data_IF_634408707268
#
_entry.id   IF_634408707268
#
_cell.length_a   1.000
_cell.length_b   1.000
_cell.length_c   1.000
_cell.angle_alpha   90.00
_cell.angle_beta   90.00
_cell.angle_gamma   90.00
#
_symmetry.space_group_name_H-M   'P 1'
#
loop_
_entity.id
_entity.type
_entity.pdbx_description
1 polymer ?
#
# COMPACT_ATOMS: atom_id res chain seq x y z
N UNK A 1 9.16 6.08 -16.43
CA UNK A 1 9.97 4.53 -16.37
C UNK A 1 9.03 3.86 -17.21
N UNK A 2 10.24 2.99 -18.40
CA UNK A 2 9.69 2.12 -19.34
C UNK A 2 9.42 0.65 -18.61
N UNK A 3 8.64 0.01 -18.81
CA UNK A 3 8.26 -1.42 -18.43
C UNK A 3 8.01 -2.20 -19.59
N UNK A 4 8.51 -3.46 -19.84
CA UNK A 4 7.65 -4.49 -20.62
C UNK A 4 7.03 -5.08 -19.97
N UNK A 5 5.83 -5.04 -20.57
CA UNK A 5 4.26 -5.88 -19.97
C UNK A 5 4.42 -7.02 -20.65
N UNK A 6 4.20 -7.24 -21.84
CA UNK A 6 3.98 -8.80 -22.54
C UNK A 6 4.97 -8.57 -23.74
N UNK A 7 4.46 -9.98 -24.12
CA UNK A 7 5.42 -10.24 -25.71
C UNK A 7 4.65 -10.78 -26.34
N UNK A 8 4.29 -10.97 -27.45
CA UNK A 8 3.69 -11.99 -28.60
C UNK A 8 4.40 -11.39 -30.06
N UNK A 9 3.09 -12.35 -31.25
CA UNK A 9 3.86 -12.08 -32.28
C UNK A 9 3.34 -11.14 -32.57
N UNK A 10 2.50 -10.08 -32.35
CA UNK A 10 2.29 -8.59 -32.74
C UNK A 10 3.85 -7.37 -32.05
N UNK A 11 4.03 -7.79 -31.37
CA UNK A 11 5.34 -6.90 -30.72
C UNK A 11 5.42 -6.92 -29.33
N UNK A 12 6.34 -6.17 -28.56
CA UNK A 12 6.31 -5.87 -27.07
C UNK A 12 5.70 -4.83 -26.93
N UNK A 13 5.03 -5.12 -25.93
CA UNK A 13 4.31 -4.05 -24.89
C UNK A 13 4.92 -2.96 -23.72
N UNK A 14 5.22 -2.22 -23.96
CA UNK A 14 6.05 -1.44 -22.93
C UNK A 14 4.80 -0.42 -22.23
N UNK A 15 4.45 -0.30 -21.14
CA UNK A 15 4.45 0.50 -20.07
C UNK A 15 4.76 2.26 -19.83
N UNK A 16 4.56 3.30 -19.78
CA UNK A 16 5.36 4.77 -19.27
C UNK A 16 4.06 5.28 -18.27
N UNK A 17 4.49 4.87 -17.09
CA UNK A 17 4.28 5.70 -15.89
C UNK A 17 4.35 7.47 -16.13
N UNK A 18 3.22 8.17 -16.36
CA UNK A 18 3.36 9.47 -15.99
C UNK A 18 3.09 10.02 -14.77
N UNK A 19 2.12 9.54 -13.79
CA UNK A 19 1.57 9.67 -12.70
C UNK A 19 1.70 7.77 -11.60
N UNK A 20 1.18 8.09 -10.87
CA UNK A 20 0.76 6.80 -9.81
C UNK A 20 -0.24 6.21 -10.59
N UNK A 21 -1.33 6.64 -10.94
CA UNK A 21 -2.22 6.07 -11.59
C UNK A 21 -2.90 6.89 -12.68
N UNK A 22 -1.47 7.27 -13.95
CA UNK A 22 -1.67 7.31 -14.79
C UNK A 22 -0.39 6.91 -15.69
N UNK A 23 -0.80 6.00 -16.53
CA UNK A 23 0.15 5.22 -17.44
C UNK A 23 -0.37 5.18 -18.89
N UNK A 24 0.62 4.96 -19.74
CA UNK A 24 0.47 4.64 -21.22
C UNK A 24 0.92 3.50 -21.56
N UNK A 25 0.06 2.75 -22.57
CA UNK A 25 0.84 1.77 -23.10
C UNK A 25 1.80 2.03 -24.65
N UNK A 26 2.73 1.26 -24.93
CA UNK A 26 3.27 1.61 -26.25
C UNK A 26 3.46 -0.23 -26.89
N UNK A 27 3.36 0.04 -28.31
CA UNK A 27 3.69 -1.32 -28.65
C UNK A 27 4.65 -1.43 -29.77
N UNK A 28 6.18 -1.48 -29.36
CA UNK A 28 7.27 -1.92 -30.13
C UNK A 28 7.73 -3.31 -30.96
N UNK A 29 7.60 -3.03 -32.25
CA UNK A 29 8.45 -3.49 -33.51
C UNK A 29 9.99 -4.23 -32.70
N UNK A 30 9.88 -5.29 -32.38
CA UNK A 30 11.65 -5.76 -31.84
C UNK A 30 12.27 -6.04 -33.31
N UNK A 31 11.90 -6.02 -34.50
CA UNK A 31 12.89 -6.30 -35.66
C UNK A 31 13.24 -4.64 -36.01
N UNK A 32 12.35 -4.08 -36.25
CA UNK A 32 12.57 -2.31 -36.83
C UNK A 32 12.74 -1.49 -35.80
N UNK A 33 12.52 -1.80 -34.55
CA UNK A 33 12.48 -0.76 -33.21
C UNK A 33 11.88 0.20 -33.28
N UNK A 34 10.61 -0.08 -34.44
CA UNK A 34 9.63 1.35 -34.23
C UNK A 34 8.89 0.79 -32.74
N UNK A 35 7.98 2.11 -33.00
CA UNK A 35 7.04 1.92 -31.81
C UNK A 35 6.39 3.39 -31.88
N UNK A 36 4.90 2.68 -31.45
CA UNK A 36 3.50 3.67 -31.58
C UNK A 36 3.25 3.62 -30.12
N UNK A 37 2.07 3.98 -29.85
CA UNK A 37 1.50 4.72 -28.62
C UNK A 37 -0.14 3.64 -29.12
N UNK A 38 -0.12 3.11 -27.73
CA UNK A 38 -1.58 2.15 -27.96
C UNK A 38 -2.60 3.06 -27.31
N UNK A 39 -2.46 3.49 -26.13
CA UNK A 39 -3.45 3.80 -25.22
C UNK A 39 -3.33 5.58 -25.09
N UNK A 40 -4.64 6.61 -25.23
CA UNK A 40 -4.95 7.83 -25.28
C UNK A 40 -4.09 8.36 -24.00
N UNK A 41 -4.22 9.93 -23.83
CA UNK A 41 -4.11 10.54 -22.63
C UNK A 41 -4.74 10.88 -21.26
N UNK A 42 -5.86 9.71 -21.23
CA UNK A 42 -6.48 9.67 -20.06
C UNK A 42 -6.02 9.44 -18.74
N UNK A 43 -6.34 9.64 -17.92
CA UNK A 43 -5.72 9.84 -16.53
C UNK A 43 -6.43 8.06 -16.20
N UNK A 44 -5.69 6.73 -16.45
CA UNK A 44 -6.12 5.52 -16.17
C UNK A 44 -4.39 4.76 -15.91
N UNK A 45 -4.91 3.58 -15.52
CA UNK A 45 -3.91 2.60 -14.83
C UNK A 45 -4.42 1.27 -15.93
N UNK A 46 -3.35 0.85 -16.54
CA UNK A 46 -2.77 -0.21 -17.46
C UNK A 46 -1.97 -1.39 -16.35
N UNK A 47 -2.36 -2.48 -15.78
CA UNK A 47 -1.33 -3.31 -15.46
C UNK A 47 -2.16 -5.31 -15.43
N UNK A 48 -1.03 -6.06 -15.12
CA UNK A 48 -1.00 -7.32 -16.23
C UNK A 48 -1.49 -7.33 -17.23
N UNK A 49 -0.79 -6.37 -18.14
CA UNK A 49 -0.92 -6.92 -19.28
C UNK A 49 0.01 -8.01 -20.08
N UNK A 50 -1.15 -8.85 -20.99
CA UNK A 50 -0.90 -10.07 -21.48
C UNK A 50 -1.24 -10.41 -22.86
N UNK A 51 -0.95 -10.71 -23.49
CA UNK A 51 -1.52 -11.57 -24.62
C UNK A 51 -2.42 -13.02 -24.67
N UNK A 52 -3.59 -12.85 -24.94
CA UNK A 52 -4.46 -14.23 -25.18
C UNK A 52 -3.84 -15.07 -26.44
N UNK A 53 -4.74 -16.28 -26.55
CA UNK A 53 -5.07 -17.28 -27.52
C UNK A 53 -4.99 -16.52 -28.74
N UNK A 54 -5.40 -16.06 -29.29
CA UNK A 54 -5.07 -15.43 -31.03
C UNK A 54 -4.91 -13.92 -30.78
N UNK A 55 -3.21 -13.71 -29.89
CA UNK A 55 -2.69 -12.53 -29.99
C UNK A 55 -3.72 -11.10 -29.78
N UNK A 56 -4.26 -11.27 -28.95
CA UNK A 56 -5.53 -10.10 -28.55
C UNK A 56 -4.63 -9.71 -27.25
N UNK A 57 -4.98 -8.43 -27.12
CA UNK A 57 -4.27 -7.75 -25.91
C UNK A 57 -5.16 -7.74 -24.73
N UNK A 58 -5.07 -8.22 -23.49
CA UNK A 58 -5.51 -8.15 -22.15
C UNK A 58 -4.83 -7.44 -20.79
N UNK A 59 -5.67 -6.73 -20.42
CA UNK A 59 -5.40 -6.06 -19.03
C UNK A 59 -6.15 -5.98 -18.15
N UNK A 60 -5.72 -5.17 -16.58
CA UNK A 60 -6.67 -4.48 -15.73
C UNK A 60 -6.77 -3.53 -15.98
N UNK A 61 -7.54 -2.40 -15.72
CA UNK A 61 -7.63 -1.36 -16.22
C UNK A 61 -8.77 -0.43 -15.74
N UNK A 62 -8.75 0.93 -15.16
CA UNK A 62 -9.86 1.48 -14.61
C UNK A 62 -10.12 2.71 -15.77
N UNK A 63 -9.84 2.40 -16.81
CA UNK A 63 -10.25 3.26 -17.83
C UNK A 63 -11.97 3.88 -18.12
N UNK A 64 -12.14 5.10 -18.32
CA UNK A 64 -13.76 5.51 -18.08
C UNK A 64 -14.24 5.03 -17.03
N UNK A 65 -13.58 4.58 -15.61
CA UNK A 65 -14.36 3.66 -14.62
C UNK A 65 -13.62 3.93 -13.40
N UNK A 66 -14.37 3.99 -12.07
CA UNK A 66 -13.64 4.41 -11.08
C UNK A 66 -13.58 2.79 -10.18
N UNK A 67 -13.73 2.16 -10.88
CA UNK A 67 -12.81 0.37 -10.31
C UNK A 67 -12.36 -0.12 -11.42
N UNK A 68 -11.46 -0.53 -11.00
CA UNK A 68 -10.63 -1.55 -12.37
C UNK A 68 -10.95 -2.74 -12.50
N UNK A 69 -11.41 -3.53 -14.09
CA UNK A 69 -11.72 -4.15 -14.81
C UNK A 69 -11.02 -4.81 -15.55
N UNK A 70 -11.63 -6.03 -16.02
CA UNK A 70 -10.43 -6.90 -16.94
C UNK A 70 -10.94 -6.37 -18.53
N UNK A 71 -10.42 -5.81 -19.40
CA UNK A 71 -11.03 -5.31 -20.66
C UNK A 71 -9.65 -6.34 -21.67
N UNK A 72 -9.82 -6.32 -22.58
CA UNK A 72 -9.71 -6.19 -24.00
C UNK A 72 -8.99 -5.37 -24.49
N UNK A 73 -7.71 -5.08 -25.25
CA UNK A 73 -7.75 -3.61 -26.05
C UNK A 73 -7.53 -4.24 -27.16
N UNK A 74 -7.94 -3.14 -28.35
CA UNK A 74 -7.69 -2.85 -29.12
C UNK A 74 -6.51 -2.60 -29.86
N UNK A 75 -5.68 -3.88 -30.30
CA UNK A 75 -3.87 -3.41 -30.51
C UNK A 75 -4.32 -2.13 -31.64
N UNK A 76 -5.11 -1.42 -32.48
CA UNK A 76 -5.05 -0.32 -33.44
C UNK A 76 -4.92 0.94 -32.64
N UNK A 77 -5.99 0.94 -32.10
CA UNK A 77 -6.56 2.58 -31.30
C UNK A 77 -6.23 2.48 -29.92
N UNK A 78 -6.12 1.21 -29.01
CA UNK A 78 -6.03 1.39 -27.68
C UNK A 78 -7.31 1.23 -26.93
N UNK A 79 -8.52 0.85 -27.67
CA UNK A 79 -9.58 1.25 -27.04
C UNK A 79 -10.30 0.27 -26.15
N UNK A 80 -10.31 0.23 -24.77
CA UNK A 80 -10.97 -1.04 -24.23
C UNK A 80 -12.26 -1.31 -24.41
N UNK A 81 -12.42 -2.96 -24.39
CA UNK A 81 -13.49 -3.72 -24.45
C UNK A 81 -14.03 -4.11 -22.86
N UNK A 82 -14.79 -4.15 -22.19
CA UNK A 82 -15.04 -4.93 -20.93
C UNK A 82 -14.89 -6.21 -21.11
N UNK A 83 -14.31 -6.87 -20.51
CA UNK A 83 -14.35 -8.74 -20.50
C UNK A 83 -14.95 -9.30 -19.34
N UNK A 84 -14.74 -8.42 -18.09
CA UNK A 84 -15.56 -8.89 -16.83
C UNK A 84 -15.39 -7.40 -15.84
N UNK A 85 -16.46 -6.79 -15.60
CA UNK A 85 -16.96 -6.00 -14.73
C UNK A 85 -16.52 -5.94 -13.16
N UNK A 86 -15.81 -5.38 -12.72
CA UNK A 86 -14.97 -4.69 -11.64
C UNK A 86 -16.58 -4.82 -10.55
N UNK A 87 -17.64 -4.36 -10.58
CA UNK A 87 -17.94 -4.07 -9.46
C UNK A 87 -18.28 -3.27 -8.69
N UNK A 88 -18.62 -3.35 -7.48
CA UNK A 88 -17.64 -2.35 -6.46
C UNK A 88 -16.35 -2.44 -5.79
N UNK A 89 -15.44 -3.43 -6.22
CA UNK A 89 -14.13 -3.38 -6.29
C UNK A 89 -13.15 -3.49 -7.20
N UNK A 90 -12.00 -3.28 -7.04
CA UNK A 90 -11.19 -3.64 -8.29
C UNK A 90 -10.29 -4.83 -8.19
N UNK A 91 -10.42 -5.22 -9.44
CA UNK A 91 -9.85 -6.56 -10.28
C UNK A 91 -8.36 -5.83 -10.12
N UNK A 92 -7.52 -6.88 -9.06
CA UNK A 92 -6.40 -6.19 -8.65
C UNK A 92 -4.91 -7.36 -9.45
N UNK A 93 -5.62 -8.48 -9.98
CA UNK A 93 -4.82 -9.45 -10.90
C UNK A 93 -5.61 -9.95 -11.68
N UNK A 94 -4.83 -10.57 -12.71
CA UNK A 94 -5.15 -10.79 -14.21
C UNK A 94 -3.98 -11.63 -14.70
N UNK A 95 -4.22 -12.94 -14.53
CA UNK A 95 -3.49 -14.08 -15.15
C UNK A 95 -4.29 -14.88 -16.29
N UNK A 96 -3.49 -14.98 -17.64
CA UNK A 96 -4.53 -15.72 -18.46
C UNK A 96 -3.15 -16.69 -19.37
N UNK A 97 -3.92 -18.03 -19.47
CA UNK A 97 -3.34 -18.99 -20.30
C UNK A 97 -3.32 -18.95 -22.00
N UNK A 98 -2.32 -18.57 -22.48
CA UNK A 98 -2.35 -18.21 -24.15
C UNK A 98 -2.81 -19.22 -24.72
N UNK A 99 -2.66 -20.62 -24.48
CA UNK A 99 -2.94 -22.07 -24.95
C UNK A 99 -3.91 -22.75 -24.68
N UNK A 100 -4.73 -22.52 -23.56
CA UNK A 100 -5.68 -22.92 -23.20
C UNK A 100 -7.58 -21.83 -23.24
N UNK A 101 -6.87 -20.79 -22.78
CA UNK A 101 -7.74 -19.72 -22.41
C UNK A 101 -8.40 -19.78 -21.67
N UNK A 102 -7.41 -20.01 -20.15
CA UNK A 102 -7.88 -20.45 -19.02
C UNK A 102 -7.60 -18.95 -18.83
N UNK A 103 -8.39 -18.29 -17.55
CA UNK A 103 -7.98 -17.40 -16.72
C UNK A 103 -8.23 -17.09 -15.70
N UNK A 104 -7.56 -16.50 -14.63
CA UNK A 104 -7.94 -16.43 -13.41
C UNK A 104 -7.34 -14.76 -12.99
N UNK A 105 -8.61 -14.34 -12.28
CA UNK A 105 -8.62 -12.95 -12.10
C UNK A 105 -8.81 -13.14 -10.38
N UNK A 106 -8.19 -11.92 -9.96
CA UNK A 106 -8.38 -11.18 -8.33
C UNK A 106 -9.15 -10.36 -8.44
N UNK A 107 -10.25 -10.37 -7.09
CA UNK A 107 -11.06 -9.01 -6.86
C UNK A 107 -10.32 -8.57 -5.52
N UNK A 108 -10.17 -6.91 -5.28
CA UNK A 108 -9.79 -6.67 -4.00
C UNK A 108 -10.94 -6.58 -2.92
N UNK A 109 -11.64 -7.04 -1.86
CA UNK A 109 -12.74 -7.15 -1.66
C UNK A 109 -12.42 -6.38 0.00
N UNK A 110 -12.37 -5.26 0.43
CA UNK A 110 -11.92 -4.70 1.15
C UNK A 110 -10.60 -5.11 2.31
N UNK A 111 -9.57 -5.27 0.62
CA UNK A 111 -8.30 -5.23 0.98
C UNK A 111 -7.80 -7.36 0.68
N UNK A 112 -9.24 -8.03 1.16
CA UNK A 112 -8.71 -9.30 0.70
C UNK A 112 -9.21 -9.72 -0.22
N UNK A 113 -8.25 -11.15 -0.56
CA UNK A 113 -8.60 -11.38 -2.55
C UNK A 113 -9.45 -12.16 -2.72
N UNK A 114 -10.52 -12.10 -3.36
CA UNK A 114 -11.49 -13.44 -4.28
C UNK A 114 -11.26 -13.35 -5.56
N UNK A 115 -10.36 -14.62 -5.24
CA UNK A 115 -9.29 -15.50 -6.86
C UNK A 115 -10.77 -16.29 -7.19
N UNK A 116 -11.27 -15.84 -8.49
CA UNK A 116 -11.81 -16.11 -9.29
C UNK A 116 -11.20 -16.72 -10.91
N UNK A 117 -11.65 -17.89 -11.51
CA UNK A 117 -11.46 -18.78 -12.54
C UNK A 117 -12.19 -18.80 -13.68
N UNK A 118 -11.97 -18.87 -14.94
CA UNK A 118 -12.71 -18.92 -16.25
C UNK A 118 -12.18 -19.12 -17.20
N UNK A 119 -12.51 -19.29 -18.51
CA UNK A 119 -12.36 -19.43 -20.16
C UNK A 119 -12.47 -18.21 -20.58
N UNK A 120 -11.84 -17.81 -21.31
CA UNK A 120 -12.37 -16.77 -22.83
C UNK A 120 -13.07 -17.48 -23.76
N UNK A 121 -13.98 -17.20 -24.08
CA UNK A 121 -15.26 -17.22 -25.04
C UNK A 121 -14.34 -16.78 -26.13
N UNK A 122 -14.99 -16.82 -27.67
CA UNK A 122 -14.90 -16.40 -29.08
C UNK A 122 -15.60 -15.12 -28.77
N UNK A 123 -16.39 -14.73 -28.05
CA UNK A 123 -17.08 -13.21 -28.03
C UNK A 123 -16.36 -12.55 -27.19
N UNK A 124 -14.68 -12.49 -26.71
CA UNK A 124 -14.76 -11.50 -25.58
C UNK A 124 -15.23 -11.53 -23.85
N UNK A 125 -16.25 -12.37 -23.81
CA UNK A 125 -16.52 -13.04 -22.65
C UNK A 125 -15.93 -14.04 -21.86
N UNK A 126 -15.95 -13.85 -20.72
CA UNK A 126 -15.38 -15.34 -19.38
C UNK A 126 -16.52 -16.11 -19.15
N UNK A 127 -16.05 -17.23 -19.70
CA UNK A 127 -17.15 -18.81 -18.82
C UNK A 127 -16.45 -19.20 -17.69
N UNK A 128 -17.50 -18.73 -16.42
CA UNK A 128 -16.93 -19.15 -15.20
C UNK A 128 -16.86 -20.83 -14.75
N UNK A 129 -15.70 -21.08 -14.59
CA UNK A 129 -14.80 -22.14 -14.03
C UNK A 129 -15.48 -22.59 -12.68
N UNK A 130 -14.90 -23.82 -11.93
CA UNK A 130 -15.27 -23.85 -10.68
C UNK A 130 -14.41 -22.79 -9.65
N UNK A 131 -15.12 -22.56 -8.90
CA UNK A 131 -14.87 -21.66 -7.33
C UNK A 131 -13.33 -22.27 -6.80
N UNK A 132 -12.21 -21.52 -6.86
CA UNK A 132 -10.93 -21.94 -6.25
C UNK A 132 -11.31 -22.37 -4.59
N UNK A 133 -10.84 -23.41 -4.03
CA UNK A 133 -10.63 -23.59 -2.50
C UNK A 133 -9.24 -23.11 -2.26
N UNK A 134 -9.18 -22.00 -2.12
CA UNK A 134 -8.47 -21.04 -1.27
C UNK A 134 -8.59 -20.75 -0.03
N UNK A 135 -7.85 -20.42 1.05
CA UNK A 135 -8.27 -19.51 1.89
C UNK A 135 -8.27 -18.22 2.28
N UNK A 136 -8.84 -17.47 3.02
CA UNK A 136 -9.11 -16.34 3.43
C UNK A 136 -7.88 -15.50 3.09
N UNK A 137 -7.23 -14.88 2.34
CA UNK A 137 -5.59 -14.04 1.97
C UNK A 137 -5.51 -12.70 1.17
N UNK A 138 -4.13 -12.65 1.29
CA UNK A 138 -3.95 -11.31 -0.27
C UNK A 138 -3.00 -12.24 -0.82
N UNK A 139 -3.72 -12.17 -2.23
CA UNK A 139 -2.77 -12.12 -3.48
C UNK A 139 -2.00 -11.50 -3.99
N UNK A 140 -0.11 -12.08 -4.01
CA UNK A 140 0.73 -11.37 -4.19
C UNK A 140 1.22 -11.23 -5.93
N UNK A 141 0.88 -12.49 -6.37
CA UNK A 141 0.80 -12.88 -7.87
C UNK A 141 0.21 -13.97 -7.83
N UNK A 142 -0.41 -14.03 -9.33
CA UNK A 142 -0.66 -15.51 -9.91
C UNK A 142 -0.38 -16.07 -11.41
N UNK A 143 0.24 -16.83 -11.71
CA UNK A 143 0.39 -16.67 -13.10
C UNK A 143 0.68 -18.18 -13.67
N UNK A 144 0.24 -18.71 -14.62
CA UNK A 144 0.25 -19.86 -14.69
C UNK A 144 0.99 -20.83 -15.65
N UNK A 145 1.16 -21.84 -15.27
CA UNK A 145 2.35 -22.87 -15.97
C UNK A 145 1.94 -23.41 -17.29
N UNK A 146 3.15 -24.09 -17.87
CA UNK A 146 2.67 -24.79 -19.24
C UNK A 146 1.69 -25.55 -19.40
N UNK A 147 1.07 -26.24 -18.29
CA UNK A 147 0.38 -27.24 -18.23
C UNK A 147 -1.07 -26.69 -17.79
N UNK A 148 -1.47 -25.30 -17.59
CA UNK A 148 -1.75 -24.77 -17.24
C UNK A 148 -2.76 -24.82 -16.00
N UNK A 149 -2.31 -25.24 -14.82
CA UNK A 149 -2.25 -24.77 -13.98
C UNK A 149 -2.17 -23.22 -13.30
N UNK A 150 -2.00 -22.64 -12.39
CA UNK A 150 -2.06 -21.69 -11.81
C UNK A 150 -1.45 -21.35 -10.51
N UNK A 151 -0.15 -20.89 -10.44
CA UNK A 151 0.67 -20.85 -9.41
C UNK A 151 -0.18 -19.49 -8.26
N UNK A 152 -0.28 -19.62 -7.35
CA UNK A 152 -0.87 -18.49 -6.46
C UNK A 152 -0.17 -18.39 -5.31
N UNK A 153 0.92 -17.10 -5.23
CA UNK A 153 1.20 -16.40 -3.96
C UNK A 153 0.20 -15.85 -3.09
N UNK A 154 0.16 -16.05 -2.22
CA UNK A 154 -1.13 -15.50 -1.23
C UNK A 154 -0.12 -15.33 0.41
N UNK A 155 -0.57 -14.99 1.12
CA UNK A 155 -0.31 -14.46 2.26
C UNK A 155 -1.57 -14.26 3.03
N UNK A 156 -2.05 -14.61 4.60
CA UNK A 156 -2.94 -14.24 5.69
C UNK A 156 -2.23 -13.96 6.77
N UNK A 157 -3.16 -13.25 7.84
CA UNK A 157 -2.53 -12.30 8.61
C UNK A 157 -1.85 -13.15 9.45
N UNK A 158 -2.39 -14.62 9.73
CA UNK A 158 -1.40 -15.60 10.92
C UNK A 158 -0.53 -16.39 9.47
N UNK A 159 -0.49 -16.34 8.89
CA UNK A 159 0.32 -17.40 7.79
C UNK A 159 1.21 -16.52 7.06
N UNK A 160 2.32 -16.50 6.97
CA UNK A 160 3.49 -15.96 6.08
C UNK A 160 2.68 -16.38 4.63
N UNK A 161 3.61 -15.90 3.48
CA UNK A 161 3.55 -15.74 2.18
C UNK A 161 3.90 -17.24 1.65
N UNK A 162 2.88 -17.78 0.99
CA UNK A 162 3.56 -19.75 0.45
C UNK A 162 2.38 -19.53 -0.81
N UNK A 163 2.79 -20.69 -1.91
CA UNK A 163 2.81 -20.51 -2.93
C UNK A 163 1.78 -21.56 -2.99
N UNK A 164 0.19 -21.70 -3.84
CA UNK A 164 -0.75 -22.52 -3.72
C UNK A 164 -0.52 -22.51 -5.26
N UNK A 165 -1.36 -24.17 -5.76
CA UNK A 165 -1.09 -24.36 -7.17
C UNK A 165 -3.01 -24.68 -7.10
N UNK A 166 -3.14 -24.13 -7.82
CA UNK A 166 -4.65 -24.09 -8.69
C UNK A 166 -5.26 -24.51 -9.64
N UNK A 167 -5.81 -26.22 -9.89
CA UNK A 167 -6.08 -26.37 -10.97
C UNK A 167 -7.55 -25.42 -11.36
N UNK A 168 -7.91 -24.72 -12.69
CA UNK A 168 -8.78 -23.95 -12.53
C UNK A 168 -10.40 -24.26 -12.80
N UNK A 169 -10.16 -25.70 -13.99
CA UNK A 169 -11.07 -26.55 -14.23
C UNK A 169 -11.75 -27.33 -12.71
N UNK A 170 -11.10 -27.67 -11.98
CA UNK A 170 -11.73 -28.56 -10.64
C UNK A 170 -12.20 -26.92 -9.53
N UNK A 171 -10.72 -26.42 -9.28
CA UNK A 171 -10.95 -25.56 -8.74
C UNK A 171 -10.04 -25.90 -7.42
N UNK A 172 -9.42 -26.74 -7.57
CA UNK A 172 -8.77 -27.36 -6.93
C UNK A 172 -7.71 -27.01 -6.15
N UNK A 173 -7.29 -26.23 -5.15
CA UNK A 173 -5.92 -25.69 -4.98
C UNK A 173 -5.06 -26.95 -3.79
N UNK A 174 -3.94 -26.56 -4.06
CA UNK A 174 -2.56 -27.72 -3.28
C UNK A 174 -1.42 -26.52 -2.75
N UNK A 175 -1.17 -26.24 -1.97
CA UNK A 175 -0.46 -25.81 -0.89
C UNK A 175 1.38 -26.94 -1.31
N UNK A 176 1.90 -25.89 -1.92
CA UNK A 176 3.19 -26.28 -2.15
C UNK A 176 4.39 -25.74 -1.73
N UNK A 177 4.49 -24.72 -1.11
CA UNK A 177 5.25 -24.11 0.15
C UNK A 177 4.74 -24.52 1.31
N UNK A 178 5.80 -24.29 2.35
CA UNK A 178 5.48 -24.01 3.56
C UNK A 178 6.36 -22.92 4.65
N UNK A 179 6.47 -21.86 4.30
CA UNK A 179 6.98 -21.02 4.98
C UNK A 179 7.21 -21.01 6.68
N UNK A 180 8.16 -21.28 7.24
CA UNK A 180 8.05 -21.54 8.53
C UNK A 180 8.12 -20.02 9.45
N UNK A 181 7.46 -20.18 10.58
CA UNK A 181 7.07 -19.01 11.64
C UNK A 181 8.83 -18.89 12.63
N UNK A 182 9.33 -19.38 12.78
CA UNK A 182 10.80 -19.49 13.07
C UNK A 182 10.81 -20.35 14.18
N UNK A 183 9.77 -21.30 14.60
CA UNK A 183 8.97 -22.02 15.35
C UNK A 183 8.19 -21.39 16.38
N UNK A 184 7.83 -20.38 15.93
CA UNK A 184 6.64 -19.23 16.84
C UNK A 184 5.96 -20.59 16.06
N UNK A 185 4.52 -20.83 17.30
CA UNK A 185 3.33 -21.65 16.57
C UNK A 185 2.61 -20.74 15.76
N UNK A 186 1.27 -20.64 14.79
CA UNK A 186 0.80 -20.12 13.83
C UNK A 186 -0.52 -19.47 15.00
N UNK A 187 -0.77 -20.44 15.61
CA UNK A 187 -2.09 -19.94 16.37
C UNK A 187 -1.89 -19.00 17.35
N UNK A 188 -0.74 -18.46 17.59
CA UNK A 188 -0.23 -17.22 17.99
C UNK A 188 -0.63 -15.51 17.82
N UNK A 189 -0.43 -16.26 16.51
CA UNK A 189 -0.81 -14.51 15.33
C UNK A 189 -2.25 -14.65 15.03
N UNK A 190 -2.53 -13.40 15.32
CA UNK A 190 -3.95 -12.71 15.47
C UNK A 190 -4.21 -11.74 14.03
N UNK A 191 -5.67 -12.25 13.80
CA UNK A 191 -6.53 -11.82 12.68
C UNK A 191 -6.90 -10.27 12.82
N UNK A 192 -7.15 -9.61 12.33
CA UNK A 192 -7.39 -8.30 11.67
C UNK A 192 -9.19 -8.30 12.15
N UNK A 193 -9.77 -7.51 12.36
CA UNK A 193 -11.48 -7.35 12.15
C UNK A 193 -11.33 -5.90 11.35
N UNK A 194 -12.12 -5.98 10.52
CA UNK A 194 -12.53 -4.99 9.69
C UNK A 194 -13.42 -4.21 10.36
N UNK A 195 -13.02 -2.71 10.33
CA UNK A 195 -13.85 -1.62 11.30
C UNK A 195 -13.98 -0.16 9.93
N UNK A 196 -15.23 0.33 10.35
CA UNK A 196 -15.00 1.55 9.90
C UNK A 196 -15.60 2.99 11.15
N UNK A 197 -14.99 3.92 10.85
CA UNK A 197 -14.91 5.42 11.76
C UNK A 197 -15.33 5.91 10.59
N UNK A 198 -16.47 6.76 10.98
CA UNK A 198 -16.99 8.42 10.66
C UNK A 198 -15.41 9.66 10.73
N UNK A 199 -15.49 10.04 9.71
CA UNK A 199 -14.42 11.17 9.81
C UNK A 199 -15.23 12.32 10.04
N UNK A 200 -14.32 13.84 10.06
CA UNK A 200 -14.80 14.83 10.14
C UNK A 200 -16.45 15.47 9.15
N UNK A 201 -16.19 14.88 7.91
CA UNK A 201 -17.00 15.25 7.09
C UNK A 201 -18.30 14.07 6.80
N UNK A 202 -18.46 13.29 7.42
CA UNK A 202 -19.02 12.06 7.78
C UNK A 202 -18.97 10.68 6.56
N UNK A 203 -18.08 10.72 6.23
CA UNK A 203 -16.89 9.91 5.41
C UNK A 203 -16.67 8.36 6.41
N UNK A 204 -17.19 7.52 5.84
CA UNK A 204 -16.32 6.27 6.84
C UNK A 204 -15.48 5.59 6.20
N UNK A 205 -14.54 5.92 7.21
CA UNK A 205 -13.04 5.24 7.16
C UNK A 205 -12.58 4.15 7.41
N UNK A 206 -12.00 2.99 6.34
CA UNK A 206 -12.04 1.87 6.66
C UNK A 206 -10.89 1.56 7.12
N UNK A 207 -10.56 0.27 8.05
CA UNK A 207 -9.56 0.39 9.05
C UNK A 207 -9.28 -1.61 9.51
N UNK A 208 -8.37 -1.44 9.74
CA UNK A 208 -8.16 -3.11 10.47
C UNK A 208 -7.50 -2.87 11.73
N UNK A 209 -8.72 -3.32 12.45
CA UNK A 209 -8.76 -3.43 14.15
C UNK A 209 -8.23 -4.75 15.22
N UNK A 210 -6.70 -4.87 15.54
CA UNK A 210 -6.77 -6.47 15.98
C UNK A 210 -6.37 -5.75 17.48
N UNK A 211 -6.78 -6.90 18.34
CA UNK A 211 -6.71 -6.75 19.81
C UNK A 211 -5.40 -7.56 20.23
N UNK A 212 -4.91 -7.67 21.28
CA UNK A 212 -4.37 -8.57 21.70
C UNK A 212 -4.73 -9.84 22.69
N UNK A 213 -4.55 -11.04 22.78
CA UNK A 213 -5.16 -11.66 23.69
C UNK A 213 -5.57 -11.60 25.14
N UNK A 214 -4.27 -10.78 25.46
CA UNK A 214 -4.76 -10.06 27.58
C UNK A 214 -4.88 -8.82 27.48
N UNK A 215 -5.93 -8.03 26.03
CA UNK A 215 -6.10 -6.67 26.52
C UNK A 215 -7.25 -6.89 27.49
N UNK A 216 -7.00 -5.78 27.94
CA UNK A 216 -7.92 -5.13 29.80
C UNK A 216 -8.60 -4.02 29.41
N UNK A 217 -9.78 -3.79 29.93
CA UNK A 217 -10.70 -3.06 29.82
C UNK A 217 -10.05 -1.43 30.41
N UNK A 218 -9.95 0.10 29.55
CA UNK A 218 -9.44 0.57 30.01
C UNK A 218 -7.09 0.81 30.00
N UNK A 219 -7.11 -0.73 29.94
CA UNK A 219 -5.39 -0.43 30.02
C UNK A 219 -4.78 -1.10 28.78
N UNK A 220 -4.99 -1.31 27.95
CA UNK A 220 -4.21 -1.69 26.06
C UNK A 220 -3.73 -0.50 25.77
N UNK A 221 -2.56 -0.77 25.57
CA UNK A 221 -1.61 0.69 24.74
C UNK A 221 -2.54 0.63 23.13
N UNK A 222 -2.11 1.52 22.31
CA UNK A 222 -2.26 1.32 20.90
C UNK A 222 -1.81 1.83 20.03
N UNK A 223 -0.93 1.21 18.77
CA UNK A 223 -0.25 1.72 17.83
C UNK A 223 -1.43 2.03 16.93
N UNK A 224 -1.28 3.32 16.45
CA UNK A 224 -1.98 3.44 14.83
C UNK A 224 -1.18 3.53 13.74
N UNK A 225 -0.94 2.01 13.35
CA UNK A 225 0.11 1.96 12.04
C UNK A 225 -0.29 2.45 10.78
N UNK A 226 0.33 3.48 10.35
CA UNK A 226 0.43 4.18 8.75
C UNK A 226 0.25 4.25 7.91
N UNK A 227 0.43 3.42 7.25
CA UNK A 227 1.24 3.10 5.96
C UNK A 227 1.45 3.96 4.84
N UNK A 228 2.72 3.81 4.19
CA UNK A 228 3.11 4.86 3.07
C UNK A 228 1.97 4.65 1.89
N UNK A 229 3.20 5.48 0.85
CA UNK A 229 2.52 5.39 -0.73
C UNK A 229 2.28 7.12 -1.04
N UNK A 230 1.22 7.78 -0.93
CA UNK A 230 -0.06 7.70 -0.26
C UNK A 230 -1.37 6.50 -0.48
N UNK A 231 -1.06 6.54 -2.30
CA UNK A 231 -2.08 5.59 -3.18
C UNK A 231 -1.44 4.07 -2.71
N UNK A 232 -1.69 3.54 -1.35
CA UNK A 232 -1.62 1.78 -0.89
C UNK A 232 -2.62 1.94 0.20
N UNK A 233 -2.23 0.67 0.54
CA UNK A 233 -3.68 -0.09 1.24
C UNK A 233 -2.83 -0.98 1.89
N UNK A 234 -3.58 -0.72 3.39
CA UNK A 234 -3.53 -1.54 4.14
C UNK A 234 -4.40 -3.10 3.64
N UNK A 235 -3.95 -4.60 4.06
CA UNK A 235 -4.58 -5.29 3.84
C UNK A 235 -4.13 -6.27 4.48
N UNK A 236 -4.65 -7.37 4.72
CA UNK A 236 -4.93 -8.15 5.92
C UNK A 236 -3.55 -9.76 5.63
N UNK A 237 -2.50 -9.40 5.10
CA UNK A 237 -1.11 -10.10 4.92
C UNK A 237 -0.56 -10.21 6.19
N UNK A 238 0.32 -11.46 6.46
CA UNK A 238 1.00 -11.53 7.42
C UNK A 238 2.36 -10.28 7.51
N UNK A 239 2.11 -9.47 8.53
CA UNK A 239 3.19 -8.30 8.96
C UNK A 239 3.72 -8.57 10.37
N UNK A 240 5.07 -9.11 10.68
CA UNK A 240 6.15 -9.01 11.40
C UNK A 240 5.58 -8.60 12.98
N UNK A 241 5.76 -7.34 11.86
CA UNK A 241 5.73 -5.96 12.58
C UNK A 241 4.82 -5.86 13.76
N UNK A 242 3.72 -5.82 13.48
CA UNK A 242 2.27 -5.77 13.74
C UNK A 242 2.14 -7.10 14.84
N UNK A 243 2.46 -8.60 14.30
CA UNK A 243 1.97 -9.23 15.46
C UNK A 243 3.20 -9.18 16.14
N UNK A 244 4.85 -8.49 16.22
CA UNK A 244 5.16 -8.42 17.28
C UNK A 244 4.72 -7.15 18.74
N UNK A 245 4.31 -6.41 17.90
CA UNK A 245 3.64 -5.54 18.95
C UNK A 245 2.38 -5.77 19.65
N UNK A 246 1.28 -6.82 18.62
CA UNK A 246 0.26 -7.38 19.49
C UNK A 246 1.01 -8.59 20.76
N UNK A 247 1.71 -9.27 20.43
CA UNK A 247 2.60 -10.07 21.47
C UNK A 247 3.43 -9.24 22.64
N UNK A 248 3.57 -7.58 22.70
CA UNK A 248 3.80 -6.88 23.12
C UNK A 248 2.67 -6.16 24.29
N UNK A 249 1.68 -6.40 23.75
CA UNK A 249 0.49 -6.21 24.71
C UNK A 249 -0.42 -4.52 24.01
N UNK A 250 0.36 -4.64 22.80
CA UNK A 250 -0.27 -3.33 21.78
C UNK A 250 -1.95 -4.03 21.25
N UNK A 251 -2.71 -3.36 20.99
CA UNK A 251 -3.92 -3.06 19.88
C UNK A 251 -2.99 -2.35 18.83
N UNK A 252 -3.57 -2.87 17.78
CA UNK A 252 -3.24 -2.06 16.37
C UNK A 252 -4.27 -1.42 15.85
N UNK A 253 -4.53 -0.11 15.07
CA UNK A 253 -4.90 -0.18 14.22
C UNK A 253 -4.86 0.20 13.28
N UNK A 254 -4.68 -0.20 11.87
CA UNK A 254 -4.42 0.14 10.63
C UNK A 254 -5.32 0.80 9.59
N UNK A 255 -5.07 2.50 9.69
CA UNK A 255 -5.99 2.74 8.43
C UNK A 255 -5.99 2.90 7.57
N UNK A 256 -6.75 2.88 6.74
CA UNK A 256 -7.19 3.18 4.88
C UNK A 256 -7.46 4.35 4.67
N UNK A 257 -6.99 5.56 4.96
CA UNK A 257 -7.36 7.38 4.92
C UNK A 257 -7.67 7.21 3.43
N UNK A 258 -8.42 8.28 3.34
CA UNK A 258 -8.66 8.80 2.23
C UNK A 258 -7.12 9.41 1.53
N UNK A 259 -6.93 9.10 0.06
CA UNK A 259 -6.12 8.96 -0.71
C UNK A 259 -5.34 7.23 -0.78
N UNK A 260 -5.91 6.40 0.01
CA UNK A 260 -5.79 5.10 -0.14
C UNK A 260 -5.97 4.45 -1.40
N UNK A 261 -5.20 3.15 -2.08
CA UNK A 261 -6.00 2.51 -3.04
C UNK A 261 -7.09 1.46 -2.39
N UNK A 262 -7.57 0.64 -3.56
CA UNK A 262 -8.78 -1.03 -3.45
C UNK A 262 -10.01 -0.14 -3.10
N UNK A 263 -10.17 1.05 -2.90
CA UNK A 263 -11.71 1.57 -2.75
C UNK A 263 -12.12 2.28 -3.95
N UNK A 264 -11.64 2.05 -5.40
CA UNK A 264 -11.83 3.08 -6.64
C UNK A 264 -10.94 4.68 -6.42
N UNK A 265 -11.15 4.66 -7.93
CA UNK A 265 -10.13 6.15 -8.34
C UNK A 265 -10.72 7.03 -7.66
N UNK A 266 -11.95 7.35 -7.48
CA UNK A 266 -12.27 8.78 -6.46
C UNK A 266 -12.19 8.60 -4.95
N UNK A 267 -11.87 7.34 -4.86
CA UNK A 267 -11.07 7.59 -3.41
C UNK A 267 -9.67 7.86 -3.07
N UNK A 268 -9.35 7.35 -4.11
CA UNK A 268 -7.57 7.38 -3.80
C UNK A 268 -7.08 8.67 -4.00
N UNK A 269 -7.98 9.50 -5.10
CA UNK A 269 -7.75 11.03 -5.40
C UNK A 269 -8.53 11.97 -4.21
N UNK A 270 -9.03 11.77 -3.02
CA UNK A 270 -9.53 12.19 -2.41
C UNK A 270 -8.46 13.12 -1.54
N UNK A 271 -7.38 13.21 -1.48
CA UNK A 271 -6.71 13.29 -0.22
C UNK A 271 -5.09 14.31 -1.62
N UNK A 272 -5.08 14.69 -2.96
CA UNK A 272 -4.38 15.11 -3.90
C UNK A 272 -4.00 16.83 -3.40
N UNK A 273 -2.56 17.06 -2.98
CA UNK A 273 -2.53 18.53 -3.44
C UNK A 273 -2.85 19.52 -1.93
N UNK A 274 -4.09 19.90 -2.27
CA UNK A 274 -4.35 21.10 -1.47
C UNK A 274 -5.42 20.37 -0.42
N UNK A 275 -5.79 19.35 -0.48
CA UNK A 275 -6.52 17.95 0.41
C UNK A 275 -5.49 17.24 1.29
N UNK A 276 -4.39 17.43 1.14
CA UNK A 276 -3.41 16.67 1.67
C UNK A 276 -3.67 16.45 3.60
N UNK A 277 -4.13 17.36 3.92
CA UNK A 277 -4.60 17.65 5.20
C UNK A 277 -5.32 17.35 5.83
N UNK A 278 -6.67 16.70 4.51
CA UNK A 278 -7.84 15.61 5.18
C UNK A 278 -7.53 14.37 5.36
N UNK A 279 -6.63 13.99 5.01
CA UNK A 279 -5.91 12.59 5.06
C UNK A 279 -5.71 12.26 6.42
N UNK A 280 -4.60 13.50 7.13
CA UNK A 280 -4.60 13.82 8.58
C UNK A 280 -5.85 14.04 9.43
N UNK A 281 -6.47 14.69 9.02
CA UNK A 281 -8.18 14.51 10.31
C UNK A 281 -8.69 13.38 10.00
N UNK A 282 -8.41 12.21 9.18
CA UNK A 282 -8.89 10.93 9.05
C UNK A 282 -8.40 10.08 10.23
N UNK A 283 -7.17 10.44 10.36
CA UNK A 283 -6.16 10.30 11.89
C UNK A 283 -6.77 11.00 13.20
N UNK A 284 -7.26 11.83 13.25
CA UNK A 284 -7.91 12.81 14.46
C UNK A 284 -9.17 11.70 14.61
N UNK A 285 -10.04 11.38 13.24
CA UNK A 285 -11.07 10.68 13.56
C UNK A 285 -10.62 9.43 14.39
N UNK A 286 -9.81 8.35 13.51
CA UNK A 286 -9.42 7.22 13.88
C UNK A 286 -9.21 7.13 15.86
N UNK A 287 -8.30 8.30 16.12
CA UNK A 287 -8.35 8.84 17.72
C UNK A 287 -9.51 8.65 18.50
N UNK A 288 -10.31 9.60 17.68
CA UNK A 288 -11.40 9.46 18.73
C UNK A 288 -12.38 8.52 18.26
N UNK A 289 -12.72 7.45 17.31
CA UNK A 289 -12.91 6.29 17.38
C UNK A 289 -12.33 5.01 18.21
N UNK A 290 -11.02 5.74 18.54
CA UNK A 290 -10.39 4.19 19.52
C UNK A 290 -10.56 4.97 21.31
N UNK A 291 -10.90 6.24 21.07
CA UNK A 291 -11.68 6.69 22.78
C UNK A 291 -13.16 6.05 23.29
N UNK A 292 -13.74 5.45 22.32
CA UNK A 292 -15.12 4.93 22.23
C UNK A 292 -14.73 3.46 22.49
N UNK A 293 -13.73 2.77 22.53
CA UNK A 293 -13.29 1.76 22.75
C UNK A 293 -13.23 0.64 24.12
N UNK A 294 -13.81 -0.26 25.14
CA UNK A 294 -13.41 0.12 26.36
C UNK A 294 -12.18 -0.81 26.61
N UNK A 295 -11.68 -1.38 26.09
CA UNK A 295 -10.30 -2.09 25.47
C UNK A 295 -9.33 -0.33 25.82
N UNK A 296 -9.43 0.20 25.09
CA UNK A 296 -8.44 1.10 24.65
C UNK A 296 -7.87 2.04 26.24
N UNK A 297 -6.36 2.42 26.37
CA UNK A 297 -5.93 3.28 27.24
C UNK A 297 -6.09 4.46 26.34
N UNK A 298 -6.98 5.56 26.77
CA UNK A 298 -6.81 6.72 25.53
C UNK A 298 -5.56 7.59 25.92
N UNK A 299 -4.82 7.66 27.00
CA UNK A 299 -3.54 8.07 27.43
C UNK A 299 -2.37 7.46 26.84
N UNK A 300 -2.36 6.40 26.44
CA UNK A 300 -1.44 5.33 25.51
C UNK A 300 -1.61 5.00 24.11
N UNK A 301 -1.77 6.32 23.18
CA UNK A 301 -2.17 6.12 21.84
C UNK A 301 -0.34 6.22 21.55
N UNK A 302 0.09 5.64 20.32
CA UNK A 302 1.12 6.03 19.64
C UNK A 302 1.33 6.04 17.81
N UNK A 303 1.32 7.17 17.46
CA UNK A 303 1.26 7.47 16.17
C UNK A 303 2.56 6.50 15.54
N UNK A 304 2.06 5.62 14.54
CA UNK A 304 3.03 5.13 13.71
C UNK A 304 3.33 4.99 12.19
N UNK A 305 4.32 5.06 11.85
CA UNK A 305 4.51 4.90 9.82
C UNK A 305 5.49 5.29 9.23
N UNK A 306 5.21 4.50 8.18
CA UNK A 306 6.77 4.56 7.44
C UNK A 306 6.79 5.53 5.52
N UNK A 307 7.25 6.67 5.43
CA UNK A 307 7.34 7.07 4.41
C UNK A 307 6.42 8.20 4.39
N UNK A 308 5.45 8.12 3.20
CA UNK A 308 4.27 8.66 3.44
C UNK A 308 3.44 8.77 5.02
N UNK A 309 3.48 7.35 5.18
CA UNK A 309 3.18 7.66 6.67
C UNK A 309 3.71 7.65 7.94
N UNK A 310 5.52 7.96 7.65
CA UNK A 310 5.68 8.81 8.62
C UNK A 310 5.63 10.47 8.54
N UNK A 311 5.26 10.85 7.16
CA UNK A 311 5.19 12.26 7.10
C UNK A 311 3.45 12.35 7.76
N UNK A 312 2.33 11.39 8.08
CA UNK A 312 1.57 11.56 8.70
C UNK A 312 1.49 11.60 10.03
N UNK A 313 2.54 10.47 10.38
CA UNK A 313 2.68 10.66 11.47
C UNK A 313 3.40 12.03 12.18
N UNK A 314 4.27 12.81 11.49
CA UNK A 314 4.76 13.71 11.88
C UNK A 314 3.45 15.05 11.93
N UNK A 315 2.62 15.17 10.37
CA UNK A 315 1.33 15.96 10.46
C UNK A 315 0.29 16.10 11.90
N UNK A 316 0.05 14.32 11.94
CA UNK A 316 -0.70 14.20 13.45
C UNK A 316 -0.14 14.98 14.53
N UNK A 317 1.72 14.75 14.88
CA UNK A 317 1.95 15.26 16.01
C UNK A 317 1.63 16.87 15.96
N UNK A 318 1.95 17.21 14.98
CA UNK A 318 1.90 18.47 14.42
C UNK A 318 0.31 19.50 14.91
N UNK A 319 -0.41 18.82 14.30
CA UNK A 319 -2.01 19.30 14.00
C UNK A 319 -2.59 19.31 15.64
N UNK A 320 -2.56 17.70 16.26
CA UNK A 320 -2.99 17.49 17.13
C UNK A 320 -2.31 16.74 18.69
N UNK A 321 -1.89 17.54 18.68
CA UNK A 321 -0.20 17.17 19.52
C UNK A 321 -0.70 16.71 21.20
N UNK A 322 -2.30 16.96 21.51
CA UNK A 322 -2.30 16.63 23.00
C UNK A 322 -3.30 14.86 22.55
N UNK A 323 -3.34 13.70 21.52
CA UNK A 323 -3.83 13.10 21.29
C UNK A 323 -2.72 11.48 21.37
N UNK A 324 -1.60 12.17 21.63
CA UNK A 324 -0.48 11.31 21.42
C UNK A 324 0.86 11.02 22.67
N UNK A 325 0.66 9.70 23.23
CA UNK A 325 1.77 9.23 24.21
C UNK A 325 2.91 9.42 23.59
N UNK A 326 3.50 9.01 22.48
CA UNK A 326 4.48 8.69 21.67
C UNK A 326 4.14 8.53 20.28
N UNK A 327 5.28 9.28 19.46
CA UNK A 327 5.88 8.59 18.00
C UNK A 327 6.58 8.09 17.34
N UNK A 328 6.43 7.39 16.21
CA UNK A 328 7.49 7.02 15.55
C UNK A 328 7.73 7.21 13.78
N UNK A 329 8.44 7.86 13.64
CA UNK A 329 8.72 8.18 12.35
C UNK A 329 9.10 7.15 11.44
N UNK A 330 9.13 6.32 10.51
CA UNK A 330 10.27 6.18 9.47
C UNK A 330 10.39 6.53 8.35
N UNK A 331 11.48 7.30 8.17
CA UNK A 331 11.82 7.92 7.01
C UNK A 331 10.47 8.83 6.24
N UNK A 332 10.22 9.32 7.21
CA UNK A 332 9.09 10.71 6.94
C UNK A 332 9.30 12.11 6.42
N UNK A 333 8.90 12.71 5.27
CA UNK A 333 9.01 13.93 4.53
C UNK A 333 8.26 14.91 6.12
N UNK A 334 9.64 15.91 6.31
CA UNK A 334 8.84 16.89 7.26
C UNK A 334 8.71 18.05 6.48
N UNK A 335 9.47 18.36 5.45
CA UNK A 335 9.35 19.48 4.62
C UNK A 335 9.35 19.14 2.89
N UNK A 336 7.82 19.54 2.80
CA UNK A 336 7.91 18.98 1.04
C UNK A 336 8.63 19.59 0.48
N UNK A 337 9.15 21.08 0.39
CA UNK A 337 10.24 21.71 -0.08
C UNK A 337 11.28 20.99 -0.15
N UNK A 338 12.10 21.03 0.88
CA UNK A 338 13.13 20.47 0.78
C UNK A 338 13.35 18.76 0.35
N UNK A 339 12.43 18.29 0.50
CA UNK A 339 11.70 16.58 -0.27
C UNK A 339 11.95 16.57 -1.66
N UNK A 340 10.80 16.90 -2.19
CA UNK A 340 11.19 17.91 -3.63
C UNK A 340 12.43 18.28 -4.68
N UNK A 341 13.18 19.24 -3.57
CA UNK A 341 13.96 19.83 -3.73
C UNK A 341 15.37 18.63 -3.97
N UNK A 342 15.53 17.91 -3.41
CA UNK A 342 16.70 16.98 -2.97
C UNK A 342 16.41 15.40 -2.94
N UNK A 343 15.15 14.92 -3.60
CA UNK A 343 14.74 13.74 -4.31
C UNK A 343 15.40 13.36 -5.26
N UNK A 344 15.36 12.33 -5.99
CA UNK A 344 15.78 12.06 -6.74
C UNK A 344 15.15 12.53 -8.55
N UNK A 345 15.70 13.18 -9.59
CA UNK A 345 15.49 14.10 -10.34
C UNK A 345 14.10 13.11 -11.14
N UNK A 346 14.84 12.05 -11.19
CA UNK A 346 13.13 10.93 -12.04
C UNK A 346 12.02 10.77 -11.32
N UNK A 347 11.97 11.18 -9.97
CA UNK A 347 11.03 10.97 -9.09
C UNK A 347 9.67 12.61 -9.01
N UNK A 348 10.81 13.28 -9.25
CA UNK A 348 10.18 14.96 -8.58
C UNK A 348 9.06 14.67 -9.78
N UNK A 349 8.96 14.72 -10.86
CA UNK A 349 7.64 14.99 -11.62
C UNK A 349 6.41 14.64 -11.29
N UNK A 350 6.41 13.28 -10.70
CA UNK A 350 5.77 12.21 -9.99
C UNK A 350 5.26 12.86 -8.81
N UNK A 351 5.86 13.21 -8.16
CA UNK A 351 5.52 13.86 -6.68
C UNK A 351 5.37 15.43 -6.87
N UNK A 352 5.92 16.10 -7.70
CA UNK A 352 5.02 17.40 -8.16
C UNK A 352 3.15 17.06 -8.59
N UNK A 353 2.71 16.05 -9.03
CA UNK A 353 1.46 15.69 -8.86
C UNK A 353 0.70 15.62 -8.22
N UNK A 354 1.45 14.87 -7.49
CA UNK A 354 0.68 14.46 -6.41
C UNK A 354 0.55 15.55 -5.02
N UNK A 355 1.87 16.16 -4.47
CA UNK A 355 2.04 17.12 -3.54
C UNK A 355 2.12 18.59 -3.85
N UNK A 356 1.58 18.42 -5.11
CA UNK A 356 2.25 19.95 -5.88
C UNK A 356 3.56 20.62 -5.93
N UNK A 357 3.36 21.63 -7.09
CA UNK A 357 4.64 21.85 -7.14
C UNK A 357 5.47 22.81 -7.05
N UNK A 358 6.80 22.64 -6.96
CA UNK A 358 7.73 23.58 -6.20
C UNK A 358 7.76 25.40 -6.68
N UNK A 359 6.72 25.44 -7.99
CA UNK A 359 6.40 26.77 -7.89
C UNK A 359 5.07 27.19 -7.18
N UNK A 360 4.87 26.32 -6.36
CA UNK A 360 3.46 26.41 -5.21
C UNK A 360 4.35 26.07 -4.00
N UNK A 361 4.90 26.90 -4.02
CA UNK A 361 5.48 26.71 -2.18
C UNK A 361 4.73 27.51 -1.01
N UNK A 362 3.45 28.14 -1.15
CA UNK A 362 2.91 28.18 -0.15
C UNK A 362 1.99 26.86 -0.11
N UNK A 363 1.64 26.26 -0.91
CA UNK A 363 1.02 25.17 -0.40
C UNK A 363 1.51 23.75 -0.05
N UNK A 364 3.46 23.80 -0.79
CA UNK A 364 3.88 22.95 0.24
C UNK A 364 4.08 23.02 1.57
N UNK A 365 4.35 24.81 1.51
CA UNK A 365 4.63 25.01 3.31
C UNK A 365 3.45 24.65 4.16
N UNK A 366 1.88 24.61 3.67
CA UNK A 366 1.28 24.80 4.55
C UNK A 366 0.74 23.33 4.82
N UNK A 367 1.02 22.43 4.15
CA UNK A 367 1.16 21.11 4.04
C UNK A 367 2.51 20.25 5.08
N UNK A 368 3.44 20.76 5.38
CA UNK A 368 4.81 20.69 5.92
C UNK A 368 5.10 20.96 7.04
N UNK A 369 5.11 19.29 7.86
CA UNK A 369 4.92 19.43 9.70
C UNK A 369 6.02 20.55 10.25
N UNK A 370 6.87 20.18 9.67
CA UNK A 370 8.18 21.27 9.84
C UNK A 370 8.09 22.81 10.20
N UNK A 371 6.89 23.31 9.78
CA UNK A 371 6.90 24.73 9.78
C UNK A 371 6.16 24.86 11.12
N UNK A 372 5.38 23.82 11.80
CA UNK A 372 4.47 23.62 13.11
C UNK A 372 5.06 23.14 14.23
N UNK A 373 6.55 22.55 13.90
CA UNK A 373 7.43 21.25 14.77
C UNK A 373 7.62 21.88 15.82
N UNK A 374 6.74 23.62 16.54
CA UNK A 374 6.81 23.80 18.11
C UNK A 374 5.80 23.15 18.40
N UNK A 375 4.56 22.91 18.02
CA UNK A 375 3.80 22.15 18.21
C UNK A 375 3.82 20.74 18.78
N UNK A 376 4.85 19.97 18.63
CA UNK A 376 4.85 18.46 18.99
C UNK A 376 5.06 18.53 20.60
N UNK A 377 4.60 17.65 20.93
CA UNK A 377 4.82 17.98 22.59
C UNK A 377 5.04 15.97 23.38
N UNK A 378 4.87 15.17 22.21
CA UNK A 378 5.17 13.84 22.51
C UNK A 378 6.21 13.28 22.56
N UNK A 379 7.15 12.49 23.21
CA UNK A 379 8.60 11.72 22.51
C UNK A 379 7.99 11.30 21.27
N UNK A 380 9.63 11.76 20.44
CA UNK A 380 9.43 11.15 18.91
C UNK A 380 10.68 10.45 18.62
N UNK A 381 10.34 9.36 18.46
CA UNK A 381 11.63 7.63 17.54
C UNK A 381 11.60 8.64 16.13
N UNK A 382 12.83 8.56 15.70
CA UNK A 382 13.24 8.65 13.76
C UNK A 382 14.16 7.70 13.83
N UNK A 383 13.65 7.12 12.58
CA UNK A 383 14.55 5.58 12.05
C UNK A 383 14.37 6.67 10.87
N UNK A 384 15.78 6.38 9.81
CA UNK A 384 16.40 6.56 8.34
C UNK A 384 17.64 5.87 8.05
N UNK A 385 17.80 5.86 7.05
CA UNK A 385 18.69 5.35 6.29
C UNK A 385 19.39 6.15 5.43
N UNK A 386 20.71 6.32 5.58
CA UNK A 386 21.43 7.56 5.12
C UNK A 386 21.49 7.67 4.02
N UNK A 387 21.27 6.51 3.22
CA UNK A 387 21.63 6.41 1.45
C UNK A 387 20.03 6.25 1.12
N UNK A 388 19.30 6.70 1.64
CA UNK A 388 18.08 6.51 1.34
C UNK A 388 17.55 7.42 -0.44
N UNK A 389 17.20 7.35 -1.55
CA UNK A 389 16.93 7.81 -2.95
C UNK A 389 15.73 8.37 -3.03
N UNK A 390 14.65 8.15 -2.29
CA UNK A 390 13.37 8.95 -2.23
C UNK A 390 13.01 9.52 -1.24
N UNK A 391 13.54 9.42 -0.05
CA UNK A 391 13.25 10.26 1.54
C UNK A 391 14.90 10.82 1.66
N UNK A 392 15.05 11.97 1.29
CA UNK A 392 16.56 12.75 2.06
C UNK A 392 16.79 12.37 3.26
N UNK A 393 17.83 12.07 4.08
CA UNK A 393 18.15 12.22 5.64
C UNK A 393 17.83 13.21 5.79
N UNK A 394 17.96 14.20 4.73
CA UNK A 394 17.84 15.43 5.71
C UNK A 394 16.40 16.24 6.37
N UNK A 395 15.57 15.05 6.07
CA UNK A 395 14.27 15.70 6.70
C UNK A 395 13.79 14.75 8.14
N UNK A 396 14.84 13.89 8.02
CA UNK A 396 14.69 13.40 9.97
C UNK A 396 15.69 14.16 10.97
N UNK A 397 16.95 14.55 9.77
CA UNK A 397 17.51 15.58 10.86
C UNK A 397 17.42 16.98 11.29
N UNK A 398 16.47 17.73 9.95
CA UNK A 398 15.51 18.81 10.31
C UNK A 398 15.15 18.79 11.29
N UNK A 399 13.55 17.70 11.21
CA UNK A 399 12.43 17.55 12.01
C UNK A 399 13.21 17.20 13.45
N UNK A 400 14.15 16.34 13.55
CA UNK A 400 15.28 15.94 14.98
C UNK A 400 15.53 16.88 15.77
N UNK A 401 16.03 18.68 14.78
CA UNK A 401 16.50 18.77 15.45
C UNK A 401 15.65 20.32 16.15
N UNK A 402 14.54 20.40 15.22
CA UNK A 402 13.63 21.26 15.67
C UNK A 402 12.82 20.71 16.94
N UNK A 403 12.77 19.52 17.21
CA UNK A 403 11.66 19.23 18.25
C UNK A 403 12.46 19.14 19.47
N UNK A 404 13.95 18.55 18.79
CA UNK A 404 15.47 18.87 20.48
C UNK A 404 15.32 20.27 21.08
N UNK A 405 15.34 21.42 19.99
CA UNK A 405 15.34 22.52 20.99
C UNK A 405 13.85 23.46 21.91
N UNK A 406 12.69 22.26 21.34
CA UNK A 406 11.64 22.42 22.71
C UNK A 406 11.80 21.96 23.68
N UNK A 407 12.76 21.12 23.64
CA UNK A 407 13.21 20.01 25.18
C UNK A 407 12.34 18.93 25.51
N UNK A 408 11.93 18.41 23.71
CA UNK A 408 11.00 17.22 23.85
C UNK A 408 12.01 16.25 23.42
N UNK A 409 11.48 15.15 24.15
CA UNK A 409 12.50 13.92 23.99
C UNK A 409 12.80 13.27 22.25
N UNK A 410 13.85 13.07 21.75
CA UNK A 410 14.05 12.85 20.42
C UNK A 410 15.28 11.67 20.58
N UNK A 411 14.72 10.91 20.10
CA UNK A 411 15.72 9.18 19.51
C UNK A 411 15.70 9.52 18.16
N UNK A 412 16.89 9.44 17.46
CA UNK A 412 17.69 9.01 16.54
C UNK A 412 17.97 8.16 16.18
N UNK A 413 17.74 6.88 15.01
CA UNK A 413 18.31 6.05 14.42
C UNK A 413 18.82 6.17 13.37
N UNK A 414 20.07 6.40 12.86
CA UNK A 414 20.23 6.60 11.38
C UNK A 414 21.20 5.63 11.02
N UNK A 415 20.86 4.86 9.77
CA UNK A 415 21.93 3.60 9.34
C UNK A 415 22.65 4.11 8.00
N UNK A 416 24.10 4.07 8.22
CA UNK A 416 25.27 4.42 7.15
C UNK A 416 25.05 3.70 6.21
N UNK A 417 24.47 2.54 6.42
CA UNK A 417 24.64 1.69 5.31
C UNK A 417 23.04 1.28 4.74
N UNK A 418 22.50 1.91 5.20
CA UNK A 418 20.64 1.48 4.30
C UNK A 418 20.33 2.61 3.94
N UNK A 419 19.06 2.86 3.27
CA UNK A 419 17.83 3.21 2.15
C UNK A 419 16.87 3.23 2.67
N UNK A 420 15.67 3.26 2.20
CA UNK A 420 14.29 3.55 2.18
C UNK A 420 13.98 2.46 3.21
N UNK A 421 14.37 1.38 3.45
CA UNK A 421 14.20 0.02 3.84
C UNK A 421 15.64 0.04 4.94
N UNK A 422 15.09 -0.52 6.01
CA UNK A 422 15.88 -1.44 6.81
C UNK A 422 16.19 -3.17 6.51
N UNK A 423 17.74 -3.37 5.64
CA UNK A 423 17.49 -4.71 4.95
C UNK A 423 18.39 -5.78 5.65
N UNK A 424 19.66 -5.06 6.46
CA UNK A 424 20.45 -5.55 7.37
C UNK A 424 19.46 -6.16 8.65
N UNK A 425 20.02 -7.68 9.14
CA UNK A 425 19.30 -8.51 9.79
C UNK A 425 19.62 -7.57 11.09
N UNK A 426 21.28 -7.22 11.05
CA UNK A 426 21.62 -6.49 12.55
C UNK A 426 20.92 -5.52 12.43
N UNK A 427 20.90 -4.31 11.49
CA UNK A 427 19.96 -2.95 11.78
C UNK A 427 18.44 -3.62 12.07
N UNK A 428 17.93 -4.31 11.76
CA UNK A 428 16.45 -4.96 12.16
C UNK A 428 16.47 -4.80 13.49
N UNK A 429 17.63 -5.71 13.82
CA UNK A 429 17.25 -5.88 15.32
C UNK A 429 17.43 -4.77 16.54
N UNK A 430 18.49 -4.03 16.20
CA UNK A 430 19.00 -2.81 16.63
C UNK A 430 17.50 -2.03 16.48
N UNK A 431 16.80 -1.80 15.32
CA UNK A 431 16.15 -0.99 14.87
C UNK A 431 14.64 -1.14 16.15
N UNK A 432 14.49 -2.52 16.13
CA UNK A 432 13.20 -3.38 16.64
C UNK A 432 13.92 -3.09 18.74
N UNK A 433 14.75 -2.97 18.69
CA UNK A 433 15.14 -3.42 20.26
C UNK A 433 14.79 -1.77 20.64
N UNK A 434 15.86 -0.56 20.06
CA UNK A 434 15.51 0.42 19.98
C UNK A 434 14.50 0.83 20.71
N UNK A 435 13.26 0.99 19.29
CA UNK A 435 12.12 1.30 19.60
C UNK A 435 11.17 0.60 20.90
N UNK A 436 11.73 -0.91 20.93
CA UNK A 436 10.93 -1.26 21.90
C UNK A 436 11.32 -0.75 23.35
N UNK A 437 12.63 -0.09 23.68
CA UNK A 437 12.58 0.23 24.92
C UNK A 437 12.43 2.09 24.88
N UNK A 438 12.60 2.56 23.64
CA UNK A 438 11.76 4.10 23.58
C UNK A 438 10.02 3.81 23.90
N UNK A 439 9.64 2.46 23.58
CA UNK A 439 7.99 2.82 23.81
C UNK A 439 7.77 2.57 25.16
N UNK A 440 8.78 1.44 26.00
CA UNK A 440 8.41 0.74 27.48
C UNK A 440 8.98 2.05 28.03
N UNK A 441 9.50 3.15 27.75
CA UNK A 441 10.13 4.27 28.47
C UNK A 441 8.86 5.15 28.42
N UNK A 442 8.14 5.61 27.16
CA UNK A 442 7.56 6.72 27.35
C UNK A 442 5.97 6.48 26.83
N UNK A 443 5.30 4.85 26.96
CA UNK A 443 3.57 4.60 26.92
C UNK A 443 3.80 3.82 27.80
#
# INVERSE_FOLDING_TARGET
FLSVEAWGEPGIVCSKANASFDQNLFLLDPESGDYRKLTDDTDARYHDVTFGPDDDLYCVTNHGADTAYVARLDLDDGTPTVVEEAGDWNVSHLSLHGGTGRVVWVRNVDGYSEVHAGRLTAEDDIEPLSTPDLPDGVVFAAEFGPDGDCAISMSRSDDPKNVFVLDPDTGSAERWTNFGTLGIPRETFLEPEIVRYESFDGREIPAYWTLPPNAEPGETPVIVDIHGGPEHQRQPWFYPTKQYFLQQGYAVLEPNVRGSSGYGTAYTHLDDTDKRMDSVADIEAAVGWLHERDAVDADRIVAYGRSYGGFMVLAAITEYPDLWAAAVDFVGIADFETFLENTGEWRRSHREQEYGSLENRNLLRSISPIHEAERISCPLFIQHGANDPRVPVGEAKQIAERVRERGVPVETCIFEDEGHHTTSRENLIEEFERIAAFLDEHV
#
